data_IF_543164415221
#
_entry.id   IF_543164415221
#
_cell.length_a   1.000
_cell.length_b   1.000
_cell.length_c   1.000
_cell.angle_alpha   90.00
_cell.angle_beta   90.00
_cell.angle_gamma   90.00
#
_symmetry.space_group_name_H-M   'P 1'
#
loop_
_entity.id
_entity.type
_entity.pdbx_description
1 polymer ?
#
# COMPACT_ATOMS: atom_id res chain seq x y z
N UNK A 1 52.49 15.45 -1.44
CA UNK A 1 51.15 15.96 -1.38
C UNK A 1 50.40 14.65 -2.10
N UNK A 2 49.38 13.91 -2.23
CA UNK A 2 49.05 12.80 -2.76
C UNK A 2 47.17 13.25 -2.54
N UNK A 3 46.50 13.95 -2.86
CA UNK A 3 45.03 14.22 -2.91
C UNK A 3 44.59 12.63 -3.28
N UNK A 4 43.79 12.82 -2.34
CA UNK A 4 42.92 10.96 -2.55
C UNK A 4 41.50 11.76 -2.65
N UNK A 5 41.11 11.85 -3.95
CA UNK A 5 39.87 12.04 -4.64
C UNK A 5 39.20 11.32 -4.03
N UNK A 6 38.27 11.61 -2.99
CA UNK A 6 36.85 10.65 -3.13
C UNK A 6 35.97 10.96 -3.67
N UNK A 7 36.00 9.55 -4.35
CA UNK A 7 34.72 9.97 -5.67
C UNK A 7 33.47 9.87 -4.84
N UNK A 8 32.99 10.92 -5.24
CA UNK A 8 31.70 11.13 -4.48
C UNK A 8 30.44 10.10 -4.49
N UNK A 9 30.07 9.62 -3.30
CA UNK A 9 29.11 8.64 -3.61
C UNK A 9 27.70 8.61 -4.38
N UNK A 10 27.17 7.74 -5.45
CA UNK A 10 26.11 7.58 -6.26
C UNK A 10 25.22 8.34 -5.27
N UNK A 11 24.60 9.34 -6.25
CA UNK A 11 23.14 9.96 -5.15
C UNK A 11 22.10 8.93 -5.46
N UNK A 12 21.14 8.73 -4.43
CA UNK A 12 20.35 7.90 -3.87
C UNK A 12 19.43 7.63 -5.26
N UNK A 13 19.06 6.96 -5.32
CA UNK A 13 18.19 6.65 -6.58
C UNK A 13 16.93 7.14 -6.35
N UNK A 14 15.66 7.24 -7.56
CA UNK A 14 14.79 8.09 -6.70
C UNK A 14 13.56 6.71 -6.95
N UNK A 15 12.68 6.42 -6.01
CA UNK A 15 11.74 5.01 -6.20
C UNK A 15 11.38 4.93 -6.91
N UNK A 16 10.90 5.81 -7.97
CA UNK A 16 10.33 5.93 -9.56
C UNK A 16 11.74 5.17 -10.30
N UNK A 17 12.40 5.28 -10.16
CA UNK A 17 13.94 4.72 -10.68
C UNK A 17 14.32 3.30 -10.91
N UNK A 18 13.57 2.56 -9.73
CA UNK A 18 13.52 0.91 -9.40
C UNK A 18 12.94 0.67 -10.65
N UNK A 19 13.15 -0.84 -11.01
CA UNK A 19 12.71 -1.56 -12.32
C UNK A 19 11.23 -2.27 -11.27
N UNK A 20 11.39 -2.17 -10.42
CA UNK A 20 10.15 -2.97 -9.55
C UNK A 20 9.38 -2.24 -8.53
N UNK A 21 8.53 -2.14 -8.62
CA UNK A 21 8.25 -0.57 -7.59
C UNK A 21 6.55 -1.42 -7.48
N UNK A 22 6.55 -1.60 -5.93
CA UNK A 22 5.46 -2.42 -5.16
C UNK A 22 4.41 -1.01 -4.29
N UNK A 23 3.43 -1.32 -4.96
CA UNK A 23 2.08 -1.13 -4.17
C UNK A 23 2.04 -1.87 -3.10
N UNK A 24 2.31 -1.65 -1.20
CA UNK A 24 1.44 -2.42 -0.69
C UNK A 24 0.37 -2.20 0.03
N UNK A 25 -0.60 -2.07 -0.39
CA UNK A 25 -1.86 -1.63 0.59
C UNK A 25 -2.46 -1.98 1.48
N UNK A 26 -3.39 -2.24 2.61
CA UNK A 26 -3.95 -2.47 3.04
C UNK A 26 -5.68 -2.39 3.12
N UNK A 27 -6.25 -2.64 3.31
CA UNK A 27 -7.96 -2.53 3.17
C UNK A 27 -8.74 -3.24 4.06
N UNK A 28 -9.94 -2.76 4.60
CA UNK A 28 -10.85 -3.18 5.29
C UNK A 28 -12.10 -3.22 3.63
N UNK A 29 -13.19 -2.61 3.98
CA UNK A 29 -14.44 -2.65 3.11
C UNK A 29 -14.15 -1.97 2.06
N UNK A 30 -13.89 -0.61 2.07
CA UNK A 30 -13.49 -0.32 0.67
C UNK A 30 -12.22 -0.29 -0.26
N UNK A 31 -12.29 -1.14 -0.82
CA UNK A 31 -10.78 -1.36 -2.10
C UNK A 31 -10.85 -0.55 -2.77
N UNK A 32 -11.72 0.95 -3.19
CA UNK A 32 -11.39 1.85 -3.56
C UNK A 32 -10.08 2.80 -3.11
N UNK A 33 -9.76 2.39 -2.18
CA UNK A 33 -8.29 3.05 -1.83
C UNK A 33 -6.92 2.69 -2.41
N UNK A 34 -7.36 1.81 -3.37
CA UNK A 34 -6.44 0.76 -4.59
C UNK A 34 -6.35 1.69 -5.55
N UNK A 35 -7.49 1.97 -6.08
CA UNK A 35 -7.15 2.90 -6.91
C UNK A 35 -7.33 4.44 -7.36
N UNK A 36 -7.50 4.99 -5.85
CA UNK A 36 -7.36 6.09 -5.65
C UNK A 36 -5.60 6.43 -5.38
N UNK A 37 -5.01 5.77 -4.50
CA UNK A 37 -3.89 5.73 -4.39
C UNK A 37 -2.64 5.39 -5.58
N UNK A 38 -2.98 4.82 -6.47
CA UNK A 38 -2.49 4.71 -8.05
C UNK A 38 -2.88 5.88 -8.48
N UNK A 39 -4.28 6.30 -8.49
CA UNK A 39 -4.08 7.74 -9.40
C UNK A 39 -3.00 8.63 -8.75
N UNK A 40 -3.24 9.28 -6.87
CA UNK A 40 -2.27 10.00 -6.95
C UNK A 40 -0.94 9.79 -7.36
N UNK A 41 -0.47 8.83 -6.92
CA UNK A 41 0.80 8.36 -7.11
C UNK A 41 1.43 8.39 -9.09
N UNK A 42 0.35 8.22 -9.53
CA UNK A 42 0.70 8.32 -11.14
C UNK A 42 0.45 10.00 -11.86
N UNK A 43 -0.55 10.48 -10.58
CA UNK A 43 -0.54 12.05 -11.12
C UNK A 43 0.40 13.03 -10.70
N UNK A 44 1.32 12.58 -9.78
CA UNK A 44 2.15 13.58 -8.99
C UNK A 44 3.13 14.40 -10.25
N UNK A 45 2.95 15.31 -10.04
CA UNK A 45 3.76 16.09 -11.64
C UNK A 45 5.25 16.08 -11.13
N UNK A 46 5.83 16.18 -10.08
CA UNK A 46 7.27 16.36 -9.43
C UNK A 46 7.90 15.31 -9.69
N UNK A 47 7.63 13.99 -8.92
CA UNK A 47 7.41 12.65 -8.82
C UNK A 47 6.74 11.36 -8.94
N UNK A 48 6.83 11.25 -10.27
CA UNK A 48 5.44 10.31 -10.48
C UNK A 48 6.25 8.77 -10.29
N UNK A 49 4.88 8.42 -9.52
CA UNK A 49 5.55 6.38 -9.29
C UNK A 49 4.22 5.68 -9.51
N UNK A 50 4.75 5.25 -10.68
CA UNK A 50 3.72 3.99 -11.22
C UNK A 50 4.38 2.51 -10.65
N UNK A 51 3.53 2.23 -9.95
CA UNK A 51 4.04 0.97 -9.55
C UNK A 51 3.81 0.02 -10.79
N UNK A 52 4.80 -1.15 -10.99
CA UNK A 52 4.96 -2.55 -11.36
C UNK A 52 3.63 -3.77 -10.72
N UNK A 53 3.52 -3.37 -9.55
CA UNK A 53 2.80 -4.36 -8.94
C UNK A 53 2.48 -4.26 -8.32
N UNK A 54 0.91 -4.50 -7.28
CA UNK A 54 0.24 -3.91 -6.26
C UNK A 54 -0.13 -5.19 -5.33
N UNK A 55 0.13 -4.99 -4.51
CA UNK A 55 -0.34 -6.16 -3.24
C UNK A 55 -1.28 -5.33 -2.10
N UNK A 56 -2.66 -6.08 -1.77
CA UNK A 56 -3.48 -6.26 -1.18
C UNK A 56 -3.44 -6.66 0.14
N UNK A 57 -3.37 -6.38 1.20
CA UNK A 57 -3.71 -7.38 2.97
C UNK A 57 -4.66 -6.66 2.85
N UNK A 58 -6.04 -7.74 3.11
CA UNK A 58 -7.43 -7.57 3.58
C UNK A 58 -7.82 -8.73 4.52
N UNK A 59 -9.16 -8.47 4.61
CA UNK A 59 -10.26 -10.03 5.11
C UNK A 59 -10.37 -10.68 4.13
N UNK A 60 -10.92 -11.94 4.60
CA UNK A 60 -11.73 -12.74 3.39
C UNK A 60 -12.55 -11.86 3.02
N UNK A 61 -13.68 -11.15 3.41
CA UNK A 61 -14.66 -10.11 3.20
C UNK A 61 -14.16 -9.17 1.71
N UNK A 62 -13.09 -8.07 2.56
CA UNK A 62 -12.55 -7.43 2.11
C UNK A 62 -12.02 -7.82 0.40
N UNK A 63 -10.79 -9.03 0.70
CA UNK A 63 -10.40 -9.52 -0.48
C UNK A 63 -11.85 -9.99 -2.10
N UNK A 64 -12.97 -10.28 -1.08
CA UNK A 64 -13.88 -10.70 -2.05
C UNK A 64 -14.68 -9.42 -2.62
N UNK A 65 -14.60 -8.36 -2.27
CA UNK A 65 -14.90 -6.93 -2.49
C UNK A 65 -14.01 -6.41 -3.38
N UNK A 66 -12.69 -6.75 -3.43
CA UNK A 66 -12.04 -5.85 -4.21
C UNK A 66 -11.60 -7.42 -5.40
N UNK A 67 -12.19 -8.26 -5.05
CA UNK A 67 -11.71 -9.35 -6.73
C UNK A 67 -13.18 -8.47 -7.21
N UNK A 68 -14.66 -8.59 -6.87
CA UNK A 68 -15.60 -7.96 -7.29
C UNK A 68 -15.67 -6.50 -8.18
N UNK A 69 -15.20 -5.63 -7.24
CA UNK A 69 -15.44 -4.39 -7.69
C UNK A 69 -13.58 -3.90 -8.57
N UNK A 70 -12.27 -4.42 -7.77
CA UNK A 70 -11.62 -4.00 -9.03
C UNK A 70 -10.92 -4.81 -10.37
N UNK A 71 -11.31 -6.20 -10.04
CA UNK A 71 -10.97 -7.39 -10.89
C UNK A 71 -11.31 -7.82 -12.48
N UNK A 72 -12.90 -7.96 -11.76
CA UNK A 72 -13.92 -8.41 -12.29
C UNK A 72 -13.98 -7.75 -13.84
N UNK A 73 -14.80 -8.19 -14.97
CA UNK A 73 -14.70 -7.91 -16.05
C UNK A 73 -15.90 -6.85 -15.94
N UNK A 74 -16.86 -7.30 -14.76
CA UNK A 74 -17.93 -6.17 -15.24
C UNK A 74 -17.65 -5.14 -14.43
N UNK A 75 -17.42 -4.45 -12.80
CA UNK A 75 -16.58 -3.85 -12.41
C UNK A 75 -15.31 -2.89 -12.68
N UNK A 76 -14.59 -4.32 -12.54
CA UNK A 76 -12.85 -4.28 -13.06
C UNK A 76 -12.46 -2.57 -12.83
N UNK A 77 -12.36 -1.88 -11.89
CA UNK A 77 -12.19 -0.58 -11.79
C UNK A 77 -10.78 -0.44 -11.61
N UNK A 78 -10.05 -0.95 -11.51
CA UNK A 78 -8.25 -0.60 -11.21
C UNK A 78 -8.21 -1.01 -12.85
N UNK A 79 -8.53 -2.04 -14.15
CA UNK A 79 -8.54 -2.35 -15.36
C UNK A 79 -8.78 -0.45 -15.85
N UNK A 80 -10.15 -0.36 -15.14
CA UNK A 80 -10.23 1.27 -16.10
C UNK A 80 -9.87 1.63 -15.63
N UNK A 81 -9.15 1.95 -14.56
CA UNK A 81 -8.12 3.28 -13.79
C UNK A 81 -7.05 3.06 -15.25
N UNK A 82 -6.35 1.92 -15.39
CA UNK A 82 -5.25 1.64 -16.04
C UNK A 82 -5.50 1.85 -17.54
N UNK A 83 -6.62 2.16 -18.02
CA UNK A 83 -7.10 2.38 -19.57
C UNK A 83 -7.12 3.75 -19.24
N UNK A 84 -8.00 4.73 -18.30
CA UNK A 84 -8.59 6.09 -18.66
C UNK A 84 -6.62 7.15 -18.59
N UNK A 85 -5.55 6.31 -17.69
CA UNK A 85 -4.64 6.81 -17.46
C UNK A 85 -3.23 6.36 -18.39
N UNK A 86 -3.89 5.78 -19.25
CA UNK A 86 -2.32 4.78 -20.00
C UNK A 86 -1.25 4.27 -19.31
N UNK A 87 -1.89 3.83 -17.82
CA UNK A 87 -0.71 3.39 -17.10
C UNK A 87 -0.12 2.36 -17.70
N UNK A 88 1.20 1.96 -17.60
CA UNK A 88 1.99 0.84 -18.04
C UNK A 88 2.24 -0.12 -17.13
N UNK A 89 1.22 -1.71 -18.13
CA UNK A 89 1.82 -3.10 -17.07
C UNK A 89 1.78 -3.28 -15.79
N UNK A 90 0.46 -2.46 -14.89
CA UNK A 90 0.86 -3.14 -13.74
C UNK A 90 0.36 -4.30 -13.43
N UNK A 91 0.89 -5.30 -12.51
CA UNK A 91 0.40 -6.28 -12.06
C UNK A 91 -0.40 -6.57 -11.11
N UNK A 92 -1.54 -7.11 -10.92
CA UNK A 92 -2.57 -7.16 -10.21
C UNK A 92 -3.80 -8.30 -10.39
N UNK A 93 -3.64 -9.12 -9.65
CA UNK A 93 -5.14 -9.77 -10.25
C UNK A 93 -5.22 -10.74 -8.22
N UNK A 94 -5.75 -11.95 -8.07
CA UNK A 94 -6.41 -12.49 -7.32
C UNK A 94 -5.39 -13.05 -6.38
N UNK A 95 -3.97 -13.51 -6.58
CA UNK A 95 -2.92 -14.17 -6.43
C UNK A 95 -2.26 -12.68 -5.38
N UNK A 96 -2.48 -11.78 -5.91
CA UNK A 96 -1.93 -10.25 -5.03
C UNK A 96 -2.51 -10.08 -4.16
N UNK A 97 -3.81 -10.51 -3.72
CA UNK A 97 -4.64 -10.62 -2.62
C UNK A 97 -4.49 -11.12 -1.49
N UNK A 98 -4.08 -10.85 -0.33
CA UNK A 98 -3.41 -11.41 0.66
C UNK A 98 -4.52 -11.69 1.95
N UNK A 99 -5.09 -12.35 1.88
CA UNK A 99 -5.88 -12.68 2.99
C UNK A 99 -5.28 -13.14 4.49
N UNK A 100 -6.08 -12.56 5.30
CA UNK A 100 -5.67 -12.60 6.70
C UNK A 100 -6.00 -13.68 7.21
N UNK A 101 -4.83 -14.82 7.71
CA UNK A 101 -5.58 -15.24 8.70
C UNK A 101 -4.45 -15.33 9.80
N UNK A 102 -5.57 -16.46 10.50
CA UNK A 102 -5.50 -16.51 11.91
C UNK A 102 -4.50 -17.62 12.40
N UNK A 103 -4.54 -17.85 13.82
CA UNK A 103 -3.54 -18.36 14.66
C UNK A 103 -3.26 -20.29 14.12
N UNK A 104 -4.84 -20.36 13.45
CA UNK A 104 -5.10 -21.98 12.85
C UNK A 104 -4.63 -22.15 10.93
N UNK A 105 -4.73 -20.97 10.67
CA UNK A 105 -4.10 -20.80 8.79
C UNK A 105 -5.31 -20.05 8.60
N UNK A 106 -6.91 -20.12 9.52
CA UNK A 106 -7.97 -19.96 9.00
C UNK A 106 -7.85 -18.84 8.35
N UNK A 107 -8.64 -18.55 6.87
CA UNK A 107 -8.84 -17.08 6.50
C UNK A 107 -9.84 -16.48 7.53
N UNK A 108 -9.33 -15.16 7.89
CA UNK A 108 -10.27 -14.12 8.78
C UNK A 108 -11.64 -13.36 8.04
N UNK A 109 -12.63 -13.24 8.50
CA UNK A 109 -13.58 -12.71 7.96
C UNK A 109 -13.16 -11.02 8.40
N UNK A 110 -12.85 -10.92 9.41
CA UNK A 110 -12.30 -9.52 10.05
C UNK A 110 -12.00 -10.26 11.67
N UNK A 111 -10.61 -9.01 12.03
CA UNK A 111 -9.98 -9.50 13.02
C UNK A 111 -10.33 -8.29 14.66
N UNK A 112 -11.36 -9.70 15.34
CA UNK A 112 -12.52 -9.52 16.08
C UNK A 112 -11.79 -9.37 18.08
N UNK A 113 -10.25 -10.18 18.08
CA UNK A 113 -9.65 -10.73 18.79
C UNK A 113 -8.42 -10.16 18.94
N UNK A 114 -7.82 -10.21 20.24
CA UNK A 114 -6.55 -9.83 20.14
C UNK A 114 -5.68 -10.93 19.65
N UNK A 115 -6.12 -12.17 19.71
CA UNK A 115 -5.01 -13.37 18.64
C UNK A 115 -5.38 -13.06 17.25
N UNK A 116 -6.21 -12.41 16.82
CA UNK A 116 -6.44 -12.12 15.88
C UNK A 116 -5.54 -10.73 14.90
N UNK A 117 -5.64 -9.93 16.41
CA UNK A 117 -4.38 -8.54 15.60
C UNK A 117 -3.23 -9.08 16.02
N UNK A 118 -2.65 -10.03 16.72
CA UNK A 118 -1.66 -10.35 16.91
C UNK A 118 -0.91 -11.51 15.47
N UNK A 119 -2.07 -12.20 15.15
CA UNK A 119 -1.69 -12.65 13.84
C UNK A 119 -1.70 -12.00 12.70
N UNK A 120 -2.44 -10.55 12.70
CA UNK A 120 -2.34 -10.01 11.36
C UNK A 120 -1.08 -8.79 11.98
N UNK A 121 -0.77 -9.02 12.41
CA UNK A 121 0.64 -7.81 12.96
C UNK A 121 1.69 -8.84 12.10
N UNK A 122 1.95 -9.99 12.73
CA UNK A 122 3.06 -10.79 12.31
C UNK A 122 2.88 -11.36 10.51
N UNK A 123 1.46 -10.97 10.03
CA UNK A 123 1.08 -11.58 8.82
C UNK A 123 1.83 -10.46 7.98
N UNK A 124 1.20 -8.45 8.20
CA UNK A 124 1.53 -7.48 7.84
C UNK A 124 3.47 -7.47 7.78
N UNK A 125 3.11 -7.54 9.05
CA UNK A 125 5.24 -7.88 9.16
C UNK A 125 6.19 -8.71 8.38
N UNK A 126 5.44 -9.68 8.19
CA UNK A 126 6.17 -11.20 7.46
C UNK A 126 6.21 -10.55 6.08
N UNK A 127 5.52 -10.14 5.28
CA UNK A 127 5.18 -9.30 4.31
C UNK A 127 5.50 -8.47 3.56
N UNK A 128 5.83 -6.96 4.33
CA UNK A 128 6.80 -5.81 4.67
C UNK A 128 8.55 -6.47 4.86
N UNK A 129 8.84 -7.28 5.19
CA UNK A 129 10.04 -7.99 5.21
C UNK A 129 10.95 -8.65 4.17
N UNK A 130 9.60 -9.48 3.83
CA UNK A 130 9.85 -10.43 2.27
C UNK A 130 9.99 -9.15 0.96
N UNK A 131 9.15 -8.07 0.99
CA UNK A 131 9.53 -7.13 -0.07
C UNK A 131 10.81 -6.58 0.06
N UNK A 132 11.05 -6.25 1.47
CA UNK A 132 12.33 -5.33 1.43
C UNK A 132 12.94 -5.94 1.66
N UNK A 133 13.29 -7.37 1.64
CA UNK A 133 14.70 -8.50 1.46
C UNK A 133 15.36 -7.89 0.22
N UNK A 134 14.44 -7.77 -0.79
CA UNK A 134 14.90 -7.86 -2.22
C UNK A 134 15.06 -6.16 -2.85
N UNK A 135 16.61 -5.84 -2.67
CA UNK A 135 17.53 -4.18 -2.71
C UNK A 135 17.14 -3.63 -4.24
N UNK A 136 16.72 -4.90 -5.01
CA UNK A 136 15.92 -4.41 -6.51
C UNK A 136 14.96 -3.55 -6.82
N UNK A 137 14.34 -3.22 -5.30
CA UNK A 137 13.09 -2.59 -5.66
C UNK A 137 12.47 -1.77 -4.44
N UNK A 138 11.57 -0.44 -4.81
CA UNK A 138 10.77 0.23 -4.21
C UNK A 138 9.57 -0.29 -3.49
N UNK A 139 9.41 0.16 -2.18
CA UNK A 139 8.05 -0.50 -1.76
C UNK A 139 7.15 1.07 -1.42
N UNK A 140 6.29 1.27 -1.65
CA UNK A 140 5.16 2.07 -1.36
C UNK A 140 4.39 1.23 -0.48
N UNK A 141 3.91 2.02 0.63
CA UNK A 141 3.20 1.34 1.94
C UNK A 141 2.06 2.59 1.48
N UNK A 142 0.44 1.86 1.59
CA UNK A 142 -0.25 2.86 1.62
C UNK A 142 -1.10 2.17 3.20
N UNK A 143 -1.69 3.31 3.86
CA UNK A 143 -2.35 2.88 5.39
C UNK A 143 -3.67 3.60 4.99
N UNK A 144 -4.70 3.72 4.11
CA UNK A 144 -5.36 4.84 4.25
C UNK A 144 -6.53 3.54 4.44
N UNK A 145 -6.92 2.31 4.52
CA UNK A 145 -7.70 1.32 4.33
C UNK A 145 -7.37 0.03 5.91
N UNK A 146 -8.49 -0.65 5.90
CA UNK A 146 -8.92 -1.88 6.99
C UNK A 146 -8.82 -0.80 8.57
N UNK A 147 -8.59 -1.76 9.37
CA UNK A 147 -8.73 -1.62 10.36
C UNK A 147 -7.74 -0.76 10.83
N UNK A 148 -7.55 0.41 12.00
CA UNK A 148 -6.70 1.33 12.34
C UNK A 148 -5.57 0.72 12.70
N UNK A 149 -5.27 -0.32 13.13
CA UNK A 149 -4.14 -1.31 13.60
C UNK A 149 -3.80 -1.69 12.56
N UNK A 150 -4.14 -2.32 11.41
CA UNK A 150 -3.33 -2.63 10.04
C UNK A 150 -2.62 -1.44 9.47
N UNK A 151 -2.99 0.01 9.56
CA UNK A 151 -2.60 1.10 9.04
C UNK A 151 -0.52 1.30 10.20
N UNK A 152 -1.24 1.12 11.46
CA UNK A 152 -0.18 1.06 12.68
C UNK A 152 0.73 -0.27 12.45
N UNK A 153 0.52 -1.15 12.35
CA UNK A 153 1.65 -2.75 11.83
C UNK A 153 2.29 -2.02 11.03
N UNK A 154 1.57 -2.12 9.71
CA UNK A 154 2.06 -1.67 8.36
C UNK A 154 3.30 -0.27 8.42
N UNK A 155 2.77 0.73 8.71
CA UNK A 155 3.74 1.68 9.17
C UNK A 155 4.97 1.42 10.22
N UNK A 156 4.43 0.40 11.21
CA UNK A 156 5.53 0.04 12.43
C UNK A 156 6.66 -1.03 11.29
N UNK A 157 6.14 -1.87 10.68
CA UNK A 157 6.78 -2.75 9.92
C UNK A 157 7.80 -1.94 9.38
N UNK A 158 7.38 -0.64 8.77
CA UNK A 158 8.07 -0.16 7.51
C UNK A 158 9.09 0.35 8.69
N UNK A 159 9.08 1.17 9.79
CA UNK A 159 10.12 1.65 10.65
C UNK A 159 11.25 0.82 10.27
N UNK A 160 10.96 -0.47 11.23
CA UNK A 160 11.84 -1.91 11.36
C UNK A 160 12.50 -2.33 10.19
N UNK A 161 11.67 -2.16 9.34
CA UNK A 161 12.41 -3.02 7.71
C UNK A 161 12.70 -2.41 6.27
N UNK A 162 12.17 -0.82 6.45
CA UNK A 162 11.79 -0.04 5.78
C UNK A 162 13.42 0.56 4.91
N UNK A 163 13.62 0.72 4.10
CA UNK A 163 14.88 1.00 3.65
C UNK A 163 14.45 2.82 2.73
N UNK A 164 16.15 3.38 2.63
CA UNK A 164 15.86 4.76 2.21
C UNK A 164 14.71 4.97 1.01
N UNK A 165 14.45 3.75 -0.09
CA UNK A 165 13.82 4.28 -1.26
C UNK A 165 12.32 3.78 -1.03
N UNK A 166 11.62 3.16 0.23
CA UNK A 166 10.76 2.68 0.49
C UNK A 166 10.00 4.09 1.21
N UNK A 167 8.77 4.14 1.05
CA UNK A 167 7.68 5.67 1.33
C UNK A 167 6.06 5.11 1.71
N UNK A 168 5.77 5.94 3.20
CA UNK A 168 4.31 5.41 3.37
C UNK A 168 3.42 6.67 3.06
N UNK A 169 2.53 6.44 3.19
CA UNK A 169 1.49 7.62 2.54
C UNK A 169 -0.29 7.30 2.93
N UNK A 170 -0.70 8.01 3.33
CA UNK A 170 -2.29 8.21 2.98
C UNK A 170 -2.75 8.70 2.22
N UNK A 171 -3.68 7.97 1.30
CA UNK A 171 -4.77 9.14 0.34
C UNK A 171 -5.30 9.66 1.19
N UNK A 172 -5.89 10.78 0.62
CA UNK A 172 -7.37 11.80 0.73
C UNK A 172 -7.64 11.97 -0.67
N UNK A 173 -8.89 11.98 -0.13
CA UNK A 173 -10.21 12.02 -1.40
C UNK A 173 -11.21 13.37 -0.56
N UNK A 174 -11.32 14.37 -1.24
CA UNK A 174 -11.96 15.71 -0.81
C UNK A 174 -13.96 14.83 -1.15
N UNK A 175 -14.33 15.73 -0.30
CA UNK A 175 -15.70 15.98 0.02
C UNK A 175 -16.38 15.83 -1.38
N UNK A 176 -17.16 15.61 -1.72
CA UNK A 176 -18.51 14.51 -1.26
C UNK A 176 -17.38 13.26 -1.65
N UNK A 177 -16.80 12.88 -2.19
CA UNK A 177 -16.78 11.70 -3.10
C UNK A 177 -15.76 10.55 -1.66
N UNK A 178 -15.00 10.83 -0.69
CA UNK A 178 -14.77 10.16 -0.37
C UNK A 178 -15.27 8.83 0.75
N UNK A 179 -16.78 9.64 1.13
CA UNK A 179 -17.85 8.62 2.02
C UNK A 179 -18.82 7.75 0.55
N UNK A 180 -18.49 7.76 -0.18
CA UNK A 180 -19.00 7.42 -1.86
C UNK A 180 -18.51 6.07 -1.55
N UNK A 181 -19.14 4.92 -1.77
CA UNK A 181 -18.71 3.68 -2.45
C UNK A 181 -18.71 3.56 -3.81
N UNK A 182 -19.25 4.53 -4.69
CA UNK A 182 -19.34 3.99 -6.12
C UNK A 182 -17.74 5.28 -6.80
N UNK A 183 -17.43 6.02 -6.06
CA UNK A 183 -15.90 6.86 -6.54
C UNK A 183 -15.14 5.76 -6.00
N UNK A 184 -13.64 5.31 -7.25
CA UNK A 184 -12.74 5.06 -7.31
C UNK A 184 -11.62 5.71 -7.53
N UNK A 185 -11.56 6.72 -8.49
CA UNK A 185 -10.34 7.48 -9.08
C UNK A 185 -11.30 8.54 -9.29
N UNK A 186 -11.06 10.12 -9.57
CA UNK A 186 -11.36 11.20 -10.72
C UNK A 186 -10.95 10.72 -12.23
N UNK A 187 -12.47 10.67 -12.90
CA UNK A 187 -12.46 9.88 -14.03
C UNK A 187 -11.91 10.80 -14.88
N UNK A 188 -11.03 10.62 -16.06
CA UNK A 188 -10.94 11.56 -17.22
C UNK A 188 -11.91 12.18 -17.93
N UNK A 189 -13.14 12.10 -17.46
CA UNK A 189 -14.79 12.31 -18.05
C UNK A 189 -15.54 12.61 -17.60
N UNK A 190 -16.82 12.95 -17.57
CA UNK A 190 -17.66 13.24 -16.68
C UNK A 190 -18.18 12.02 -16.12
N UNK A 191 -18.23 11.55 -15.17
CA UNK A 191 -19.09 10.45 -14.35
C UNK A 191 -19.74 10.61 -13.53
N UNK A 192 -21.33 11.00 -13.41
CA UNK A 192 -22.00 11.49 -12.47
C UNK A 192 -22.45 10.39 -11.27
N UNK A 193 -22.23 10.85 -9.61
CA UNK A 193 -22.55 9.68 -8.77
C UNK A 193 -23.73 10.27 -7.90
N UNK A 194 -24.34 9.49 -7.22
CA UNK A 194 -25.23 10.29 -6.23
C UNK A 194 -24.23 9.95 -4.80
N UNK A 195 -24.16 11.21 -4.11
CA UNK A 195 -23.55 11.15 -2.43
C UNK A 195 -24.38 10.18 -1.37
N UNK A 196 -24.32 10.14 -0.29
CA UNK A 196 -25.46 9.28 0.86
C UNK A 196 -26.19 10.55 1.01
N UNK A 197 -26.14 11.73 0.92
CA UNK A 197 -27.24 12.88 0.83
C UNK A 197 -27.72 13.12 -0.20
N UNK A 198 -28.12 12.40 -1.40
CA UNK A 198 -28.46 12.71 -2.25
C UNK A 198 -28.46 13.49 -3.54
N UNK A 199 -27.14 14.08 -2.79
CA UNK A 199 -26.70 15.37 -4.27
C UNK A 199 -26.10 14.20 -5.59
N UNK A 200 -25.89 15.13 -6.46
CA UNK A 200 -25.02 14.34 -7.28
C UNK A 200 -23.62 15.27 -7.34
N UNK A 201 -22.63 14.58 -7.55
CA UNK A 201 -20.89 14.96 -8.06
C UNK A 201 -20.90 14.30 -9.03
N UNK A 202 -19.90 14.85 -9.66
CA UNK A 202 -18.76 14.61 -10.87
C UNK A 202 -17.44 14.41 -10.45
N UNK A 203 -17.80 12.37 -10.60
CA UNK A 203 -16.14 12.08 -10.47
C UNK A 203 -14.68 13.25 -10.91
N UNK A 204 -15.09 13.19 -12.32
CA UNK A 204 -14.03 13.92 -12.59
C UNK A 204 -14.03 15.42 -12.10
N UNK A 205 -14.39 16.11 -11.20
CA UNK A 205 -14.04 17.11 -10.22
C UNK A 205 -13.36 17.08 -8.51
N UNK A 206 -13.26 15.68 -8.62
CA UNK A 206 -12.75 15.22 -7.05
C UNK A 206 -11.35 15.22 -6.96
N UNK A 207 -10.73 15.61 -6.20
CA UNK A 207 -9.77 16.18 -5.60
C UNK A 207 -8.84 14.74 -4.57
N UNK A 208 -7.99 14.06 -5.18
CA UNK A 208 -7.22 13.05 -4.44
C UNK A 208 -5.65 12.99 -4.59
N UNK A 209 -5.39 13.26 -3.12
CA UNK A 209 -4.09 14.02 -2.80
C UNK A 209 -3.06 12.42 -1.94
N UNK A 210 -2.03 12.59 -2.18
CA UNK A 210 -1.06 11.78 -1.28
C UNK A 210 -0.76 12.70 -0.01
N UNK A 211 -0.90 12.33 1.30
CA UNK A 211 -0.29 12.55 2.47
C UNK A 211 1.36 11.29 2.63
N UNK A 212 2.27 11.96 2.07
CA UNK A 212 3.20 11.13 2.78
C UNK A 212 3.81 11.14 4.38
N UNK A 213 3.71 10.19 4.66
CA UNK A 213 3.78 10.25 6.06
C UNK A 213 6.04 9.97 6.54
N UNK A 214 6.15 10.80 6.77
CA UNK A 214 7.86 10.07 7.32
C UNK A 214 7.65 9.53 8.45
N UNK A 215 8.63 8.14 8.16
CA UNK A 215 8.95 7.44 9.25
C UNK A 215 10.02 6.96 9.42
N UNK A 216 10.85 6.27 11.09
CA UNK A 216 11.71 6.53 11.52
C UNK A 216 12.38 4.95 10.77
N UNK A 217 13.59 5.23 10.72
CA UNK A 217 14.15 3.65 9.96
C UNK A 217 15.03 3.24 11.74
N UNK A 218 14.72 2.19 11.71
CA UNK A 218 15.27 1.55 13.16
C UNK A 218 16.32 0.18 11.99
N UNK A 219 15.95 0.34 10.80
CA UNK A 219 16.71 -0.79 10.36
C UNK A 219 18.01 -1.05 10.40
N UNK A 220 19.03 0.02 10.19
CA UNK A 220 20.10 -0.09 10.32
C UNK A 220 20.76 -0.92 12.00
N UNK A 221 20.04 -0.77 13.04
CA UNK A 221 20.32 -0.79 14.23
C UNK A 221 19.45 -2.55 14.86
N UNK A 222 19.05 -2.77 13.60
CA UNK A 222 18.67 -4.56 13.85
C UNK A 222 19.59 -5.58 13.80
N UNK A 223 19.96 -7.04 14.29
CA UNK A 223 20.61 -8.11 14.09
C UNK A 223 20.18 -8.33 12.78
N UNK A 224 21.30 -8.94 11.79
CA UNK A 224 20.75 -9.80 10.27
C UNK A 224 20.10 -10.88 10.57
N UNK A 225 20.27 -11.54 11.47
CA UNK A 225 18.89 -12.52 11.87
C UNK A 225 17.67 -12.34 11.91
N UNK A 226 17.27 -11.53 12.38
CA UNK A 226 15.92 -10.39 12.01
C UNK A 226 15.70 -10.21 10.75
N UNK A 227 16.52 -9.32 10.45
CA UNK A 227 16.34 -9.21 8.76
C UNK A 227 16.26 -10.54 7.65
N UNK A 228 16.79 -11.33 8.32
CA UNK A 228 16.42 -12.67 7.34
C UNK A 228 15.19 -12.99 7.92
N UNK A 229 14.50 -12.95 8.89
CA UNK A 229 13.12 -13.68 9.29
C UNK A 229 13.03 -14.70 9.84
N UNK A 230 13.95 -15.09 10.86
CA UNK A 230 13.90 -16.11 11.60
C UNK A 230 13.27 -15.72 12.40
N UNK A 231 12.22 -14.03 12.76
CA UNK A 231 11.92 -13.60 13.82
C UNK A 231 10.21 -13.47 13.72
N UNK A 232 9.44 -13.62 14.76
CA UNK A 232 8.12 -13.02 14.88
C UNK A 232 8.06 -11.55 14.93
N UNK A 233 6.91 -10.74 14.60
CA UNK A 233 6.50 -9.29 15.01
C UNK A 233 7.24 -9.35 16.54
N UNK A 234 7.08 -9.87 17.49
CA UNK A 234 6.67 -9.38 19.07
C UNK A 234 8.60 -10.31 19.43
N UNK A 235 8.74 -11.33 18.90
CA UNK A 235 10.17 -11.20 18.86
C UNK A 235 11.22 -10.50 18.54
N UNK A 236 10.56 -9.57 17.40
CA UNK A 236 11.27 -8.30 17.04
C UNK A 236 11.36 -7.34 18.30
N UNK A 237 10.05 -7.23 18.51
CA UNK A 237 9.59 -5.94 19.51
C UNK A 237 10.55 -5.97 20.67
N UNK A 238 10.70 -7.64 21.15
CA UNK A 238 11.46 -8.03 22.51
C UNK A 238 12.85 -7.89 22.14
N UNK A 239 13.71 -8.29 21.47
CA UNK A 239 15.34 -7.96 21.01
C UNK A 239 15.29 -6.75 21.30
N UNK A 240 14.48 -5.60 20.64
CA UNK A 240 14.91 -4.08 20.68
C UNK A 240 14.74 -3.74 22.42
N UNK A 241 14.33 -3.80 23.07
CA UNK A 241 13.85 -3.76 24.92
C UNK A 241 15.33 -3.75 25.20
#
# INVERSE_FOLDING_TARGET
>A
MHSNAVTPAPSPKAPSQFARRILLAVSGLSPQIVTETIYALAADEFDPFVPTEVHLITSAEGARRAELSLLSDDLGWFHKLCTDYHLPGITFNASHIHVLRDARGQPMSDIRSPADNQAAADFITAQVRAFTADDGCALHASIAGGRKTMGFYLGYALSLFGRAQDRLSHVLVSDPYESSYDFFYPTPYSRVLQTRDGQLADTAMAQVTLAQIPFVSLRHGLPSALLAGTASFNDTVHAAR
#
